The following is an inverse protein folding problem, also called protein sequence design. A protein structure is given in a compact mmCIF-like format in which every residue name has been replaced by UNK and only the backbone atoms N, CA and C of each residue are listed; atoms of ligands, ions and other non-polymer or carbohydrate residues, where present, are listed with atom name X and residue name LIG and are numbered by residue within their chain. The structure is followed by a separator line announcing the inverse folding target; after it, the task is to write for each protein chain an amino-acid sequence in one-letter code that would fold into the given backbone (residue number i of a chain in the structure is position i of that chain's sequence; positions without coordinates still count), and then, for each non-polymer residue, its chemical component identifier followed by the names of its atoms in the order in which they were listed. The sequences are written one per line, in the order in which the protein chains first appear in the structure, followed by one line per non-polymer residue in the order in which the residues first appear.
data_IF_657385585493
#
_entry.id   IF_657385585493
#
_cell.length_a   1.000
_cell.length_b   1.000
_cell.length_c   1.000
_cell.angle_alpha   90.00
_cell.angle_beta   90.00
_cell.angle_gamma   90.00
#
_symmetry.space_group_name_H-M   'P 1'
#
loop_
_entity.id
_entity.type
_entity.pdbx_description
1 polymer ?
#
# COMPACT_ATOMS: atom_id res chain seq x y z
N UNK A 1 1.44 0.71 -7.00
CA UNK A 1 0.15 0.48 -5.84
C UNK A 1 -1.02 1.45 -6.22
N UNK A 2 -2.31 1.18 -6.67
CA UNK A 2 -2.62 2.09 -6.72
C UNK A 2 -3.28 2.96 -5.91
N UNK A 3 -3.54 4.29 -6.07
CA UNK A 3 -3.36 5.47 -5.03
C UNK A 3 -4.15 5.51 -4.05
N UNK A 4 -5.76 5.15 -4.04
CA UNK A 4 -6.50 4.55 -3.34
C UNK A 4 -6.66 3.96 -2.45
N UNK A 5 -6.39 4.19 -0.55
CA UNK A 5 -7.02 2.95 0.08
C UNK A 5 -8.54 2.40 -0.42
N UNK A 6 -8.71 0.98 -0.33
CA UNK A 6 -9.84 0.27 -0.96
C UNK A 6 -10.73 0.19 0.32
N UNK A 7 -10.41 0.63 1.60
CA UNK A 7 -11.02 0.95 2.54
C UNK A 7 -12.67 2.05 2.49
N UNK A 8 -11.90 3.51 1.97
CA UNK A 8 -12.66 4.25 1.86
C UNK A 8 -12.24 5.51 1.33
N UNK A 9 -11.10 5.40 0.06
CA UNK A 9 -10.76 6.08 -0.70
C UNK A 9 -9.67 7.10 -0.35
N UNK A 10 -9.07 7.11 0.39
CA UNK A 10 -8.07 8.40 1.31
C UNK A 10 -7.28 7.96 -0.10
N UNK A 11 -6.70 8.80 -0.20
CA UNK A 11 -5.15 9.04 -1.57
C UNK A 11 -4.30 9.01 -0.33
N UNK A 12 -3.61 7.91 -0.77
CA UNK A 12 -1.91 6.85 0.08
C UNK A 12 -1.37 7.91 -0.30
N UNK A 13 -0.89 8.41 -1.32
CA UNK A 13 0.17 9.78 -1.23
C UNK A 13 0.17 11.00 -0.60
N UNK A 14 -1.21 11.21 -0.25
CA UNK A 14 -0.86 12.37 0.17
C UNK A 14 -1.38 12.20 1.99
N UNK A 15 -2.63 11.39 2.21
CA UNK A 15 -2.67 10.77 3.60
C UNK A 15 -2.10 9.21 4.09
N UNK A 16 -0.88 8.98 3.90
CA UNK A 16 -0.66 7.86 3.91
C UNK A 16 0.81 8.22 4.53
N UNK A 17 2.19 6.93 4.63
CA UNK A 17 3.05 6.60 5.47
C UNK A 17 3.88 5.83 5.07
N UNK A 18 5.02 5.64 4.86
CA UNK A 18 6.14 4.50 4.76
C UNK A 18 6.41 4.26 6.29
N UNK A 19 5.99 2.97 6.50
CA UNK A 19 6.10 2.14 7.61
C UNK A 19 7.26 0.65 7.20
N UNK A 20 8.55 0.75 7.11
CA UNK A 20 9.27 -0.35 6.60
C UNK A 20 9.04 -0.74 5.54
N UNK A 21 8.90 -1.62 5.34
CA UNK A 21 8.57 -2.00 3.65
C UNK A 21 6.71 -1.74 3.73
N UNK A 22 6.19 -1.01 4.53
CA UNK A 22 4.33 -0.96 4.53
C UNK A 22 4.12 0.27 3.75
N UNK A 23 3.51 0.62 3.04
CA UNK A 23 2.14 1.78 2.96
C UNK A 23 1.26 1.95 3.62
N UNK A 24 0.94 2.75 4.41
CA UNK A 24 0.17 2.67 5.36
C UNK A 24 -0.69 4.00 5.49
N UNK A 25 -2.27 3.73 5.39
CA UNK A 25 -3.19 4.68 5.31
C UNK A 25 -3.52 5.54 6.97
N UNK A 26 -3.24 6.65 7.27
CA UNK A 26 -3.17 7.40 8.31
C UNK A 26 -4.60 7.80 8.86
N UNK A 27 -5.52 7.59 7.49
CA UNK A 27 -7.20 7.83 7.55
C UNK A 27 -7.83 6.75 8.74
N UNK A 28 -7.04 5.53 8.59
CA UNK A 28 -7.85 4.27 9.24
C UNK A 28 -6.89 3.11 9.68
N UNK A 29 -5.42 3.42 9.44
CA UNK A 29 -4.14 2.60 9.93
C UNK A 29 -4.53 1.13 9.18
N UNK A 30 -4.93 1.02 8.10
CA UNK A 30 -4.88 0.07 7.22
C UNK A 30 -3.54 -0.20 6.50
N UNK A 31 -2.84 -0.99 6.79
CA UNK A 31 -1.25 -1.33 6.20
C UNK A 31 -1.17 -2.41 5.08
N UNK A 32 -0.53 -1.79 3.91
CA UNK A 32 -0.33 -2.44 2.40
C UNK A 32 1.36 -2.85 2.44
N UNK A 33 1.61 -4.16 2.25
CA UNK A 33 2.60 -4.67 1.63
C UNK A 33 3.29 -4.62 0.60
N UNK A 34 4.28 -4.51 -0.15
CA UNK A 34 5.01 -4.35 -1.45
C UNK A 34 4.54 -5.60 -2.37
N UNK A 35 3.78 -6.81 -2.03
CA UNK A 35 2.44 -7.34 -2.89
C UNK A 35 1.20 -7.15 -2.90
N UNK A 36 0.95 -5.78 -1.99
CA UNK A 36 -0.51 -5.42 -2.38
C UNK A 36 -1.36 -5.72 -1.08
N UNK A 37 -1.25 -7.10 -0.28
CA UNK A 37 -2.04 -7.39 0.83
C UNK A 37 -2.02 -6.41 2.25
N UNK A 38 -3.52 -6.43 2.44
CA UNK A 38 -3.87 -4.91 3.48
C UNK A 38 -3.81 -5.88 4.56
N UNK A 39 -3.92 -5.36 5.34
CA UNK A 39 -3.89 -5.87 6.86
C UNK A 39 -3.37 -4.60 7.99
N UNK A 40 -4.03 -4.46 9.15
CA UNK A 40 -4.37 -3.78 10.52
C UNK A 40 -3.71 -4.06 11.55
N UNK A 41 -3.23 -3.62 12.01
CA UNK A 41 -2.39 -3.77 13.48
C UNK A 41 -3.92 -3.27 14.34
N UNK A 42 -4.21 -4.44 15.85
CA UNK A 42 -4.72 -3.99 16.59
C UNK A 42 -4.05 -3.57 17.87
N UNK A 43 -4.42 -2.91 18.85
CA UNK A 43 -4.09 -2.43 20.23
C UNK A 43 -2.67 -3.45 20.37
N UNK A 44 -3.19 -4.98 20.77
CA UNK A 44 -2.58 -5.85 21.18
C UNK A 44 -1.13 -6.36 19.96
N UNK A 45 -0.78 -5.37 19.28
CA UNK A 45 -0.16 -5.54 17.88
C UNK A 45 -0.35 -6.90 17.18
N UNK A 46 -1.78 -7.38 17.02
CA UNK A 46 -2.08 -9.07 16.48
C UNK A 46 -2.33 -7.76 14.86
N UNK A 47 -1.88 -8.37 13.66
CA UNK A 47 -2.34 -8.21 12.47
C UNK A 47 -3.68 -8.99 11.73
N UNK A 48 -4.68 -8.11 11.91
CA UNK A 48 -5.99 -8.42 11.04
C UNK A 48 -6.25 -8.18 10.07
N UNK A 49 -6.47 -9.24 9.22
CA UNK A 49 -6.63 -9.70 7.41
C UNK A 49 -7.44 -8.24 7.06
N UNK A 50 -7.38 -7.65 5.64
CA UNK A 50 -8.27 -6.53 5.07
C UNK A 50 -8.24 -6.94 3.72
N UNK A 51 -8.94 -5.86 3.21
CA UNK A 51 -8.57 -6.10 0.92
C UNK A 51 -7.32 -5.57 1.11
N UNK A 52 -7.26 -6.37 -0.61
CA UNK A 52 -5.68 -5.94 -0.89
C UNK A 52 -5.82 -5.07 -1.75
N UNK A 53 -4.85 -4.49 -2.05
CA UNK A 53 -4.85 -3.10 -3.29
C UNK A 53 -3.80 -3.55 -4.46
N UNK A 54 -4.51 -3.28 -5.61
CA UNK A 54 -3.40 -3.46 -6.82
C UNK A 54 -2.31 -3.19 -6.64
N UNK A 55 -0.81 -3.63 -7.17
CA UNK A 55 0.10 -3.65 -7.10
C UNK A 55 0.66 -3.81 -8.89
N UNK A 56 1.28 -2.70 -9.20
CA UNK A 56 1.92 -2.77 -10.78
C UNK A 56 3.72 -2.97 -10.22
N UNK A 57 3.85 -4.41 -11.04
CA UNK A 57 5.70 -4.48 -11.34
C UNK A 57 5.68 -3.23 -11.53
N UNK A 58 6.79 -2.81 -10.94
CA UNK A 58 8.56 -2.03 -11.54
C UNK A 58 9.54 -2.32 -11.16
N UNK A 59 10.63 -2.07 -12.07
CA UNK A 59 12.22 -1.74 -11.87
C UNK A 59 12.82 -0.71 -12.20
N UNK A 60 13.72 -0.64 -11.77
CA UNK A 60 14.58 0.45 -11.42
C UNK A 60 15.66 0.22 -12.49
N UNK A 61 15.58 1.19 -13.49
CA UNK A 61 16.95 1.05 -14.54
C UNK A 61 17.61 2.07 -15.13
N UNK A 62 18.89 2.55 -14.59
CA UNK A 62 19.47 3.59 -14.42
C UNK A 62 18.97 4.97 -13.99
N UNK A 63 18.92 4.74 -12.60
CA UNK A 63 18.41 5.54 -12.00
C UNK A 63 16.75 6.07 -12.44
N UNK A 64 16.26 5.58 -13.07
CA UNK A 64 14.89 5.48 -13.33
C UNK A 64 13.75 4.54 -12.99
N UNK A 65 12.78 4.88 -12.63
CA UNK A 65 11.95 3.72 -12.42
C UNK A 65 10.67 3.65 -13.41
N UNK A 66 10.58 2.28 -13.95
CA UNK A 66 10.15 1.68 -14.92
C UNK A 66 8.53 0.82 -14.23
N UNK A 67 7.26 0.86 -14.66
CA UNK A 67 5.95 0.32 -14.31
C UNK A 67 5.72 -0.24 -15.47
N UNK A 68 5.15 -1.83 -15.44
CA UNK A 68 4.82 -2.28 -16.57
C UNK A 68 3.19 -1.78 -16.68
N UNK A 69 3.07 -1.62 -17.78
CA UNK A 69 2.06 -0.98 -18.46
C UNK A 69 0.79 -2.35 -18.38
N UNK A 70 -0.15 -2.11 -18.14
CA UNK A 70 -1.48 -3.20 -17.77
C UNK A 70 -2.44 -3.19 -19.31
N UNK A 71 -2.09 -3.92 -19.80
CA UNK A 71 -3.24 -4.15 -21.23
C UNK A 71 -4.66 -4.44 -20.88
#
# INVERSE_FOLDING_TARGET
MEARCPHQWSHLAQEGWVDGAELVCLAHFWRFTTSGEGWKANLGGRRDRKGDIDVRPCREVDGRIWVRRTT
#
